data_IF_533828929734
#
_entry.id   IF_533828929734
#
_cell.length_a   1.000
_cell.length_b   1.000
_cell.length_c   1.000
_cell.angle_alpha   90.00
_cell.angle_beta   90.00
_cell.angle_gamma   90.00
#
_symmetry.space_group_name_H-M   'P 1'
#
loop_
_entity.id
_entity.type
_entity.pdbx_description
1 polymer ?
#
# COMPACT_ATOMS: atom_id res chain seq x y z
N UNK A 1 38.97 2.00 -27.79
CA UNK A 1 37.49 2.68 -28.10
C UNK A 1 36.55 2.07 -27.47
N UNK A 2 36.11 1.01 -27.22
CA UNK A 2 34.63 0.74 -26.39
C UNK A 2 34.85 0.92 -24.67
N UNK A 3 36.23 1.13 -24.36
CA UNK A 3 36.67 1.32 -22.49
C UNK A 3 35.68 2.57 -22.43
N UNK A 4 36.52 3.51 -23.19
CA UNK A 4 35.77 5.20 -23.47
C UNK A 4 34.40 4.97 -22.91
N UNK A 5 33.77 4.37 -23.94
CA UNK A 5 32.19 4.82 -24.20
C UNK A 5 31.64 4.23 -22.89
N UNK A 6 32.18 3.30 -22.52
CA UNK A 6 31.10 2.72 -20.99
C UNK A 6 31.15 3.58 -20.14
N UNK A 7 32.91 4.27 -19.56
CA UNK A 7 33.22 5.36 -18.55
C UNK A 7 32.00 6.60 -19.10
N UNK A 8 31.94 7.29 -20.61
CA UNK A 8 31.26 8.00 -20.55
C UNK A 8 29.74 7.88 -20.67
N UNK A 9 29.15 6.67 -20.50
CA UNK A 9 27.80 6.41 -20.19
C UNK A 9 27.48 5.85 -19.09
N UNK A 10 28.47 5.46 -18.09
CA UNK A 10 28.31 5.53 -16.60
C UNK A 10 28.53 7.04 -15.91
N UNK A 11 28.94 8.15 -16.62
CA UNK A 11 29.06 9.14 -16.08
C UNK A 11 27.90 10.03 -16.04
N UNK A 12 27.11 9.75 -17.29
CA UNK A 12 25.90 10.36 -17.82
C UNK A 12 24.42 9.96 -17.12
N UNK A 13 24.66 8.44 -16.56
CA UNK A 13 23.69 7.79 -16.03
C UNK A 13 23.81 8.20 -14.63
N UNK A 14 24.69 8.59 -14.03
CA UNK A 14 24.95 8.67 -12.56
C UNK A 14 24.77 10.51 -12.47
N UNK A 15 24.54 11.16 -13.21
CA UNK A 15 24.13 12.78 -13.24
C UNK A 15 22.88 12.47 -13.35
N UNK A 16 22.36 11.76 -14.10
CA UNK A 16 20.39 11.76 -14.19
C UNK A 16 20.25 10.65 -12.79
N UNK A 17 20.74 9.79 -12.13
CA UNK A 17 20.65 9.22 -11.21
C UNK A 17 20.49 10.22 -9.86
N UNK A 18 21.21 11.32 -9.95
CA UNK A 18 21.19 12.45 -8.84
C UNK A 18 20.18 13.42 -8.91
N UNK A 19 19.88 13.65 -10.31
CA UNK A 19 18.92 15.00 -10.93
C UNK A 19 17.52 14.86 -9.76
N UNK A 20 16.64 13.61 -9.96
CA UNK A 20 15.32 13.27 -9.31
C UNK A 20 15.46 12.89 -8.01
N UNK A 21 16.52 12.71 -7.39
CA UNK A 21 16.35 12.96 -5.87
C UNK A 21 16.60 14.08 -4.93
N UNK A 22 17.44 15.27 -6.11
CA UNK A 22 17.17 16.75 -5.44
C UNK A 22 16.05 17.19 -5.92
N UNK A 23 15.33 16.67 -6.94
CA UNK A 23 14.37 17.58 -7.20
C UNK A 23 12.90 16.94 -6.33
N UNK A 24 13.13 15.55 -5.94
CA UNK A 24 12.08 15.16 -4.83
C UNK A 24 12.15 15.67 -3.56
N UNK A 25 13.53 16.22 -3.00
CA UNK A 25 13.51 16.80 -1.77
C UNK A 25 13.18 18.47 -2.12
N UNK A 26 13.14 18.98 -3.22
CA UNK A 26 12.88 20.63 -3.12
C UNK A 26 11.62 20.38 -3.81
N UNK A 27 10.27 19.34 -4.06
CA UNK A 27 8.89 19.74 -4.48
C UNK A 27 8.47 19.03 -3.04
N UNK A 28 9.02 18.36 -2.19
CA UNK A 28 8.07 17.44 -0.89
C UNK A 28 8.01 18.32 0.07
N UNK A 29 8.64 19.76 0.53
CA UNK A 29 8.09 20.45 1.43
C UNK A 29 9.33 21.03 2.41
N UNK A 30 8.94 22.79 2.20
CA UNK A 30 9.40 23.73 3.05
C UNK A 30 10.51 23.19 4.13
N UNK A 31 11.81 23.71 3.70
CA UNK A 31 13.36 23.16 4.23
C UNK A 31 13.29 23.59 6.26
N UNK A 32 11.88 24.16 6.50
CA UNK A 32 11.93 24.75 8.00
C UNK A 32 11.40 23.97 8.68
N UNK A 33 10.83 22.91 8.38
CA UNK A 33 9.93 21.50 8.77
C UNK A 33 10.70 20.56 9.14
N UNK A 34 12.04 20.07 8.71
CA UNK A 34 12.51 19.11 8.57
C UNK A 34 13.65 19.49 9.96
N UNK A 35 14.05 21.11 10.00
CA UNK A 35 14.69 21.50 11.00
C UNK A 35 13.65 21.53 12.73
N UNK A 36 12.75 21.35 12.87
CA UNK A 36 12.11 21.53 13.69
C UNK A 36 11.49 20.24 14.44
N UNK A 37 11.55 19.15 13.44
CA UNK A 37 10.90 17.73 13.76
C UNK A 37 12.89 16.83 14.11
N UNK A 38 13.65 17.72 13.93
CA UNK A 38 14.61 16.96 14.34
C UNK A 38 15.49 17.40 15.72
N UNK A 39 14.79 18.85 16.21
CA UNK A 39 15.28 19.38 16.95
C UNK A 39 14.31 18.44 18.68
N UNK A 40 15.62 18.59 19.53
CA UNK A 40 14.06 17.89 20.96
C UNK A 40 13.16 19.04 21.19
N UNK A 41 13.64 20.64 21.15
CA UNK A 41 12.36 21.61 21.38
C UNK A 41 11.21 21.47 20.98
N UNK A 42 11.15 20.86 19.21
CA UNK A 42 9.77 21.20 18.08
C UNK A 42 9.19 19.72 18.62
N UNK A 43 9.73 18.74 19.42
CA UNK A 43 8.73 17.86 19.96
C UNK A 43 8.11 18.00 21.27
N UNK A 44 8.10 19.01 22.07
CA UNK A 44 7.31 19.62 22.50
C UNK A 44 6.28 20.47 22.22
N UNK A 45 6.65 21.45 21.53
CA UNK A 45 5.58 22.21 20.83
C UNK A 45 4.32 21.57 19.96
N UNK A 46 4.69 20.50 19.88
CA UNK A 46 3.71 19.51 19.31
C UNK A 46 2.67 18.89 20.35
N UNK A 47 3.07 18.55 21.51
CA UNK A 47 2.82 18.09 22.65
C UNK A 47 1.92 19.00 22.88
N UNK A 48 2.25 20.14 23.22
CA UNK A 48 1.60 21.49 24.10
C UNK A 48 0.01 22.07 22.83
N UNK A 49 -0.14 21.85 21.69
CA UNK A 49 -0.98 22.11 20.64
C UNK A 49 -2.36 20.75 20.83
N UNK A 50 -2.11 20.00 21.43
CA UNK A 50 -3.00 18.89 21.87
C UNK A 50 -4.14 19.40 22.47
N UNK A 51 -5.68 19.26 21.95
CA UNK A 51 -6.68 19.92 22.03
C UNK A 51 -7.07 19.25 23.87
N UNK A 52 -6.92 20.33 24.85
CA UNK A 52 -7.37 20.24 26.22
C UNK A 52 -8.82 20.17 25.49
N UNK A 53 -9.59 19.09 25.68
CA UNK A 53 -11.41 19.21 25.64
C UNK A 53 -11.15 17.83 27.25
N UNK A 54 -11.79 18.10 28.08
CA UNK A 54 -12.44 17.57 29.67
C UNK A 54 -13.55 16.83 29.17
N UNK A 55 -14.03 15.54 29.55
CA UNK A 55 -14.40 15.49 31.13
C UNK A 55 -14.98 13.83 30.60
N UNK A 56 -14.50 13.18 32.37
CA UNK A 56 -15.33 12.06 32.40
C UNK A 56 -15.62 10.69 31.83
N UNK A 57 -15.27 9.69 32.29
CA UNK A 57 -15.93 8.71 33.12
C UNK A 57 -15.04 7.40 33.44
N UNK A 58 -15.05 6.66 34.52
CA UNK A 58 -14.52 5.68 35.02
C UNK A 58 -12.93 4.97 34.69
N UNK A 59 -12.70 4.61 35.65
CA UNK A 59 -12.03 3.76 36.40
C UNK A 59 -11.69 2.58 35.56
N UNK A 60 -11.00 1.66 35.76
CA UNK A 60 -10.41 -0.11 35.20
C UNK A 60 -9.87 -0.02 34.05
N UNK A 61 -8.88 0.32 33.74
CA UNK A 61 -7.83 -0.93 32.51
C UNK A 61 -6.31 -1.43 33.31
N UNK A 62 -6.02 -1.12 34.06
CA UNK A 62 -4.22 -1.09 34.28
C UNK A 62 -3.92 -2.31 34.65
N UNK A 63 -5.17 -3.70 34.50
CA UNK A 63 -4.50 -4.96 34.63
C UNK A 63 -4.75 -5.63 33.10
N UNK A 64 -5.46 -5.23 32.01
CA UNK A 64 -5.06 -6.03 31.00
C UNK A 64 -3.47 -5.65 30.25
N UNK A 65 -3.03 -4.80 30.22
CA UNK A 65 -1.88 -4.08 29.12
C UNK A 65 -0.75 -5.27 29.36
N UNK A 66 -0.79 -6.03 30.09
CA UNK A 66 0.22 -7.01 30.77
C UNK A 66 0.34 -8.34 29.93
N UNK A 67 -0.99 -8.19 29.20
CA UNK A 67 -1.22 -9.60 28.46
C UNK A 67 -0.67 -9.46 27.13
N UNK A 68 -0.56 -8.44 26.13
CA UNK A 68 0.03 -8.38 25.26
C UNK A 68 1.39 -8.90 24.53
N UNK A 69 1.82 -8.87 25.54
CA UNK A 69 3.53 -9.13 24.99
C UNK A 69 4.19 -10.63 25.08
N UNK A 70 2.99 -11.25 25.47
CA UNK A 70 2.95 -13.19 25.35
C UNK A 70 2.76 -13.95 24.68
N UNK A 71 2.57 -13.12 23.59
CA UNK A 71 1.74 -13.63 22.15
C UNK A 71 2.83 -14.34 21.48
N UNK A 72 3.14 -15.68 20.90
CA UNK A 72 4.09 -16.35 20.40
C UNK A 72 4.30 -16.19 19.18
N UNK A 73 5.15 -15.39 18.34
CA UNK A 73 5.18 -14.88 16.95
C UNK A 73 4.97 -15.79 15.79
N UNK A 74 4.77 -17.11 16.32
CA UNK A 74 3.99 -17.78 15.20
C UNK A 74 2.68 -18.22 15.14
N UNK A 75 1.84 -17.63 15.85
CA UNK A 75 0.28 -17.46 15.81
C UNK A 75 -0.15 -16.57 15.05
N UNK A 76 0.46 -15.27 14.46
CA UNK A 76 -0.16 -14.25 13.85
C UNK A 76 -0.17 -14.89 11.95
N UNK A 77 0.69 -15.88 11.62
CA UNK A 77 0.51 -16.72 10.46
C UNK A 77 -1.04 -17.16 10.13
N UNK A 78 -1.34 -17.90 11.21
CA UNK A 78 -1.98 -18.52 11.22
C UNK A 78 -3.35 -18.03 11.73
N UNK A 79 -3.91 -16.89 12.04
CA UNK A 79 -5.06 -16.15 12.54
C UNK A 79 -4.72 -15.21 10.88
N UNK A 80 -4.49 -14.73 9.94
CA UNK A 80 -4.21 -14.87 9.14
C UNK A 80 -4.48 -15.16 7.82
N UNK A 81 -4.12 -16.79 8.17
CA UNK A 81 -4.44 -17.41 6.80
C UNK A 81 -6.33 -18.16 7.14
N UNK A 82 -6.54 -18.13 8.71
CA UNK A 82 -7.65 -18.38 9.43
C UNK A 82 -8.43 -17.03 9.11
N UNK A 83 -8.35 -15.96 8.86
CA UNK A 83 -9.11 -14.86 8.27
C UNK A 83 -9.57 -14.96 7.15
N UNK A 84 -8.27 -14.83 6.23
CA UNK A 84 -8.53 -15.17 4.63
C UNK A 84 -9.66 -16.62 4.47
N UNK A 85 -8.95 -18.04 5.10
CA UNK A 85 -10.00 -18.76 5.18
C UNK A 85 -11.78 -18.57 5.49
N UNK A 86 -12.08 -17.85 6.65
CA UNK A 86 -13.28 -17.70 7.35
C UNK A 86 -14.04 -16.84 6.57
N UNK A 87 -13.52 -15.51 5.77
CA UNK A 87 -13.82 -14.67 4.63
C UNK A 87 -14.37 -16.04 3.28
N UNK A 88 -13.69 -16.14 3.17
CA UNK A 88 -13.98 -16.90 1.74
C UNK A 88 -14.92 -17.58 2.16
N UNK A 89 -15.42 -18.64 3.14
CA UNK A 89 -16.54 -19.46 3.36
C UNK A 89 -17.84 -18.89 3.71
N UNK A 90 -17.82 -17.72 4.52
CA UNK A 90 -18.74 -16.90 4.67
C UNK A 90 -19.08 -16.16 3.28
N UNK A 91 -17.98 -15.35 2.61
CA UNK A 91 -18.56 -14.88 0.87
C UNK A 91 -18.91 -15.50 0.22
N UNK A 92 -18.72 -16.98 0.34
CA UNK A 92 -18.99 -18.18 -0.76
C UNK A 92 -20.39 -18.08 -0.82
N UNK A 93 -21.18 -18.38 0.48
CA UNK A 93 -22.99 -17.95 0.67
C UNK A 93 -23.55 -16.26 0.44
N UNK A 94 -22.43 -15.50 0.26
CA UNK A 94 -22.99 -14.23 0.44
C UNK A 94 -23.56 -14.27 -1.63
N UNK A 95 -24.58 -13.54 -1.91
CA UNK A 95 -24.45 -13.16 -2.99
C UNK A 95 -22.95 -12.39 -3.53
N UNK A 96 -22.52 -12.85 -4.68
CA UNK A 96 -20.80 -12.08 -5.73
C UNK A 96 -21.27 -11.11 -5.06
N UNK A 97 -20.23 -10.13 -4.98
CA UNK A 97 -20.31 -8.66 -4.69
C UNK A 97 -20.32 -8.00 -5.87
N UNK A 98 -21.49 -7.09 -6.11
CA UNK A 98 -21.67 -6.52 -6.87
C UNK A 98 -20.22 -5.56 -7.88
N UNK A 99 -20.26 -5.40 -8.92
CA UNK A 99 -19.25 -5.20 -9.98
C UNK A 99 -18.43 -3.86 -9.63
N UNK A 100 -19.78 -3.04 -9.35
CA UNK A 100 -19.17 -1.53 -8.59
C UNK A 100 -18.80 -1.03 -6.96
N UNK A 101 -19.13 -2.23 -6.50
CA UNK A 101 -18.11 -2.79 -5.02
C UNK A 101 -17.00 -2.66 -5.24
N UNK A 102 -16.51 -3.79 -6.33
CA UNK A 102 -15.12 -4.65 -6.68
C UNK A 102 -14.44 -3.04 -7.47
N UNK A 103 -14.99 -1.97 -7.99
CA UNK A 103 -14.41 -1.00 -8.78
C UNK A 103 -14.25 -0.19 -7.56
N UNK A 104 -15.22 -0.02 -6.77
CA UNK A 104 -14.81 1.25 -5.52
C UNK A 104 -13.74 0.72 -4.66
N UNK A 105 -13.07 -0.91 -4.04
CA UNK A 105 -12.61 -1.87 -3.77
C UNK A 105 -11.26 -1.34 -4.34
N UNK A 106 -11.16 -1.35 -5.64
CA UNK A 106 -9.11 -1.41 -6.45
C UNK A 106 -9.13 0.08 -6.25
N UNK A 107 -10.11 0.89 -6.93
CA UNK A 107 -10.13 2.77 -6.01
C UNK A 107 -9.46 2.85 -5.07
N UNK A 108 -9.85 2.05 -4.47
CA UNK A 108 -9.33 2.52 -2.83
C UNK A 108 -7.77 2.06 -2.71
N UNK A 109 -7.42 0.75 -2.79
CA UNK A 109 -6.28 0.08 -2.94
C UNK A 109 -4.97 0.60 -4.05
N UNK A 110 -5.78 1.11 -5.24
CA UNK A 110 -5.18 1.88 -5.96
C UNK A 110 -4.42 3.31 -5.65
N UNK A 111 -5.72 3.36 -4.71
CA UNK A 111 -4.88 5.10 -4.21
C UNK A 111 -3.36 4.54 -3.05
N UNK A 112 -4.00 3.49 -2.42
CA UNK A 112 -2.91 3.09 -1.72
C UNK A 112 -1.99 2.25 -1.71
N UNK A 113 -2.00 1.60 -2.77
CA UNK A 113 -0.36 1.62 -3.34
C UNK A 113 0.08 2.25 -3.88
N UNK A 114 -0.24 3.76 -4.51
CA UNK A 114 0.81 4.95 -5.04
C UNK A 114 0.89 5.58 -4.29
N UNK A 115 0.71 5.87 -3.04
CA UNK A 115 1.01 6.40 -1.57
C UNK A 115 2.04 5.70 -0.96
N UNK A 116 3.14 5.19 -0.86
CA UNK A 116 3.93 4.05 -0.60
C UNK A 116 4.48 4.95 0.80
N UNK A 117 4.62 6.30 0.89
CA UNK A 117 5.11 7.32 2.08
C UNK A 117 4.80 6.61 2.71
N UNK A 118 3.65 6.04 3.40
CA UNK A 118 2.84 6.05 4.58
C UNK A 118 2.33 4.27 4.95
N UNK A 119 3.36 3.98 4.20
CA UNK A 119 3.37 2.32 4.91
C UNK A 119 4.58 1.69 4.74
N UNK A 120 4.65 0.42 5.99
CA UNK A 120 5.57 -0.43 6.51
C UNK A 120 5.70 -1.36 4.89
N UNK A 121 6.98 -1.87 4.97
CA UNK A 121 7.08 -3.05 3.69
C UNK A 121 5.73 -4.18 3.57
N UNK A 122 5.67 -4.40 5.36
CA UNK A 122 4.42 -5.48 5.50
C UNK A 122 3.30 -5.17 4.87
N UNK A 123 2.91 -3.59 5.42
CA UNK A 123 1.42 -3.26 5.15
C UNK A 123 1.00 -3.00 3.45
N UNK A 124 2.57 -2.63 2.22
CA UNK A 124 2.20 -2.55 1.24
C UNK A 124 2.20 -4.24 0.79
N UNK A 125 3.13 -5.25 1.35
CA UNK A 125 2.62 -6.50 0.85
C UNK A 125 1.32 -6.35 0.87
N UNK A 126 0.46 -6.55 2.28
CA UNK A 126 -0.65 -7.06 2.15
C UNK A 126 -1.72 -6.20 1.39
N UNK A 127 -1.52 -4.82 1.08
CA UNK A 127 -2.21 -3.81 0.24
C UNK A 127 -2.07 -4.62 -1.36
N UNK A 128 -0.93 -4.58 -1.86
CA UNK A 128 -0.70 -5.65 -3.03
C UNK A 128 -1.14 -6.83 -3.08
N UNK A 129 -1.60 -7.99 -2.00
CA UNK A 129 -1.88 -8.93 -1.75
C UNK A 129 -3.48 -8.98 -1.94
N UNK A 130 -3.98 -7.87 -1.77
CA UNK A 130 -5.39 -7.84 -1.62
C UNK A 130 -6.16 -7.07 -2.48
N UNK A 131 -4.74 -5.99 -3.36
CA UNK A 131 -5.34 -6.00 -4.97
C UNK A 131 -5.31 -6.90 -5.96
N UNK A 132 -4.60 -7.71 -5.84
CA UNK A 132 -4.67 -8.96 -6.52
C UNK A 132 -5.94 -9.56 -6.43
N UNK A 133 -6.56 -9.99 -4.81
CA UNK A 133 -7.32 -11.43 -4.86
C UNK A 133 -9.00 -10.00 -5.08
N UNK A 134 -8.54 -8.50 -5.37
CA UNK A 134 -10.05 -8.12 -5.99
C UNK A 134 -10.03 -8.02 -7.82
N UNK A 135 -8.50 -7.88 -8.29
CA UNK A 135 -8.83 -8.19 -9.97
C UNK A 135 -8.98 -9.56 -10.18
N UNK A 136 -8.76 -10.63 -9.70
CA UNK A 136 -9.09 -11.81 -10.21
C UNK A 136 -10.58 -12.02 -9.45
N UNK A 137 -11.19 -11.32 -8.64
CA UNK A 137 -12.62 -11.59 -8.72
C UNK A 137 -13.35 -10.59 -9.71
N UNK A 138 -12.62 -9.33 -10.23
CA UNK A 138 -13.10 -8.58 -11.26
C UNK A 138 -12.72 -9.54 -12.57
N UNK A 139 -11.64 -10.10 -12.63
CA UNK A 139 -11.56 -11.16 -14.07
C UNK A 139 -12.84 -12.11 -13.87
N UNK A 140 -13.66 -12.93 -12.22
CA UNK A 140 -14.02 -13.60 -12.97
C UNK A 140 -15.91 -13.37 -12.86
N UNK A 141 -16.19 -12.12 -12.33
CA UNK A 141 -17.22 -11.55 -12.81
C UNK A 141 -17.44 -10.91 -13.97
N UNK A 142 -16.39 -10.56 -14.85
CA UNK A 142 -16.73 -10.99 -16.50
C UNK A 142 -15.97 -11.90 -17.20
N UNK A 143 -15.67 -12.63 -17.19
CA UNK A 143 -15.52 -13.96 -17.63
C UNK A 143 -14.02 -13.88 -18.05
N UNK A 144 -13.05 -13.13 -17.29
CA UNK A 144 -11.97 -12.71 -18.08
C UNK A 144 -10.71 -13.71 -17.22
N UNK A 145 -9.84 -14.10 -18.00
CA UNK A 145 -8.60 -14.97 -17.51
C UNK A 145 -7.90 -14.46 -16.78
N UNK A 146 -7.22 -14.88 -15.88
CA UNK A 146 -6.22 -14.51 -14.76
C UNK A 146 -4.94 -15.20 -14.12
N UNK A 147 -4.16 -15.43 -14.06
CA UNK A 147 -3.07 -16.33 -13.55
C UNK A 147 -1.96 -15.82 -12.83
N UNK A 148 -3.18 -14.61 -11.73
CA UNK A 148 -2.20 -13.60 -10.74
C UNK A 148 -1.50 -14.96 -9.58
N UNK A 149 -2.45 -15.41 -9.06
CA UNK A 149 -2.11 -16.80 -8.11
C UNK A 149 -0.62 -17.56 -8.72
N UNK A 150 -0.78 -18.03 -9.45
CA UNK A 150 0.47 -18.93 -9.76
C UNK A 150 2.01 -18.03 -10.10
N UNK A 151 1.91 -17.05 -10.19
CA UNK A 151 3.18 -16.28 -10.70
C UNK A 151 3.47 -15.40 -9.53
N UNK A 152 4.75 -15.15 -8.98
CA UNK A 152 5.56 -14.52 -8.28
C UNK A 152 6.09 -13.26 -8.90
N UNK A 153 6.87 -12.32 -8.47
CA UNK A 153 7.80 -10.94 -8.22
C UNK A 153 7.45 -10.34 -9.53
N UNK A 154 8.11 -9.94 -10.48
CA UNK A 154 8.53 -9.60 -12.00
C UNK A 154 7.24 -10.32 -12.75
N UNK A 155 6.85 -11.40 -12.69
CA UNK A 155 5.57 -12.37 -14.01
C UNK A 155 4.63 -11.91 -12.99
N UNK A 156 4.17 -11.67 -12.13
CA UNK A 156 2.90 -11.33 -11.51
C UNK A 156 2.66 -9.91 -11.83
N UNK A 157 3.72 -8.75 -11.59
CA UNK A 157 3.20 -7.72 -12.06
C UNK A 157 3.09 -7.32 -13.15
N UNK A 158 3.09 -8.26 -14.27
CA UNK A 158 3.17 -7.93 -15.43
C UNK A 158 1.87 -8.25 -15.82
N UNK A 159 1.51 -9.61 -15.48
CA UNK A 159 0.21 -10.02 -15.41
C UNK A 159 -0.76 -9.18 -14.62
N UNK A 160 -0.06 -8.86 -13.86
CA UNK A 160 -1.01 -7.86 -13.16
C UNK A 160 -1.38 -6.44 -13.85
N UNK A 161 -0.43 -5.88 -14.92
CA UNK A 161 -0.95 -5.09 -15.95
C UNK A 161 -1.58 -5.09 -16.27
N UNK A 162 -1.41 -6.66 -17.12
CA UNK A 162 -2.21 -7.35 -18.31
C UNK A 162 -3.76 -7.01 -17.91
N UNK A 163 -3.84 -8.02 -17.04
CA UNK A 163 -5.29 -7.66 -16.13
C UNK A 163 -5.73 -6.12 -16.26
N UNK A 164 -4.95 -5.45 -15.69
CA UNK A 164 -5.36 -3.92 -15.33
C UNK A 164 -6.20 -3.39 -16.98
N UNK A 165 -5.36 -3.59 -17.76
CA UNK A 165 -5.68 -3.51 -18.90
C UNK A 165 -6.91 -3.82 -19.58
N UNK A 166 -7.07 -5.14 -19.33
CA UNK A 166 -8.39 -6.28 -20.03
C UNK A 166 -9.67 -5.59 -19.23
N UNK A 167 -9.25 -5.20 -17.75
CA UNK A 167 -10.51 -4.72 -17.02
C UNK A 167 -10.85 -3.31 -17.47
N UNK A 168 -10.03 -2.49 -17.29
CA UNK A 168 -9.93 -1.17 -18.27
C UNK A 168 -11.02 -1.07 -19.87
N UNK A 169 -10.33 -2.10 -20.92
CA UNK A 169 -11.01 -2.56 -21.67
C UNK A 169 -12.65 -2.88 -22.06
N UNK A 170 -12.88 -3.80 -20.73
CA UNK A 170 -13.97 -4.38 -20.46
C UNK A 170 -14.79 -3.33 -19.94
N UNK A 171 -14.68 -1.88 -19.90
CA UNK A 171 -15.55 -0.69 -19.19
C UNK A 171 -15.28 -0.52 -17.71
N UNK A 172 -14.16 -1.29 -16.86
CA UNK A 172 -14.17 -1.26 -15.75
C UNK A 172 -13.42 -0.03 -14.96
N UNK A 173 -13.92 0.81 -14.50
CA UNK A 173 -13.21 2.33 -14.54
C UNK A 173 -12.64 2.30 -12.77
N UNK A 174 -11.36 1.62 -12.70
CA UNK A 174 -10.78 1.70 -10.84
C UNK A 174 -9.89 2.45 -10.61
N UNK A 175 -8.92 3.11 -12.26
CA UNK A 175 -8.09 3.37 -12.26
C UNK A 175 -8.06 4.64 -12.18
N UNK A 176 -7.53 6.14 -11.35
CA UNK A 176 -7.63 7.44 -11.66
C UNK A 176 -6.72 7.99 -12.73
N UNK A 177 -6.82 7.83 -14.31
CA UNK A 177 -5.75 8.92 -14.95
C UNK A 177 -5.32 9.61 -14.56
N UNK A 178 -4.05 9.96 -14.22
CA UNK A 178 -3.69 12.18 -13.99
C UNK A 178 -4.19 12.64 -15.53
N UNK A 179 -5.41 13.13 -15.32
CA UNK A 179 -5.98 13.62 -16.76
C UNK A 179 -4.68 14.35 -17.29
N UNK A 180 -4.54 14.14 -18.58
CA UNK A 180 -3.43 14.67 -19.74
C UNK A 180 -2.59 16.17 -19.58
#
# INVERSE_FOLDING_TARGET
MAIAHIAVLSAALSVLLIFPCAATILLSGNPSDLRRVLTRDGREELRSRAPRNRSGTHVRSHRNQRHIDQVPRGKWRRLDRGMRSWDQVRLAGLKPPAIEEIAFELRRLDRQRRNPAFHSEVLLAATMRSYDDRLSLACRCLGIQDFLEPLTGLDREAERFRVECELTAAGLLFRHDPAP
#
